data_IF_619036524587
#
_entry.id   IF_619036524587
#
_cell.length_a   1.000
_cell.length_b   1.000
_cell.length_c   1.000
_cell.angle_alpha   90.00
_cell.angle_beta   90.00
_cell.angle_gamma   90.00
#
_symmetry.space_group_name_H-M   'P 1'
#
loop_
_entity.id
_entity.type
_entity.pdbx_description
1 polymer ?
#
# COMPACT_ATOMS: atom_id res chain seq x y z
N UNK A 1 64.04 36.16 11.99
CA UNK A 1 63.20 37.30 11.33
C UNK A 1 62.58 36.84 9.19
N UNK A 2 61.45 35.95 10.30
CA UNK A 2 60.75 35.36 10.97
C UNK A 2 59.56 34.91 10.11
N UNK A 3 59.51 33.28 10.30
CA UNK A 3 58.74 32.56 10.88
C UNK A 3 56.91 33.44 10.57
N UNK A 4 56.20 32.99 10.17
CA UNK A 4 54.79 33.03 10.29
C UNK A 4 54.24 32.37 9.14
N UNK A 5 53.49 31.30 9.99
CA UNK A 5 52.72 31.06 10.58
C UNK A 5 51.29 30.32 9.31
N UNK A 6 51.13 29.61 8.89
CA UNK A 6 49.61 28.63 8.37
C UNK A 6 49.10 28.85 9.37
N UNK A 7 48.10 29.14 9.38
CA UNK A 7 46.96 28.60 10.75
C UNK A 7 46.22 27.63 10.01
N UNK A 8 46.04 26.14 10.77
CA UNK A 8 45.99 24.83 10.51
C UNK A 8 44.13 24.93 10.70
N UNK A 9 44.11 23.99 9.99
CA UNK A 9 42.62 22.92 10.26
C UNK A 9 42.23 22.99 11.44
N UNK A 10 40.91 23.46 11.80
CA UNK A 10 39.84 23.00 12.53
C UNK A 10 38.73 24.19 12.56
N UNK A 11 37.58 24.11 11.33
CA UNK A 11 36.73 24.46 11.95
C UNK A 11 35.47 23.34 11.92
N UNK A 12 35.57 23.16 13.62
CA UNK A 12 34.23 22.84 14.01
C UNK A 12 33.35 21.58 14.01
N UNK A 13 34.13 20.42 14.56
CA UNK A 13 33.10 19.61 15.04
C UNK A 13 32.55 19.67 16.26
N UNK A 14 31.40 20.39 16.64
CA UNK A 14 31.10 20.78 17.81
C UNK A 14 30.51 19.50 18.33
N UNK A 15 30.65 17.90 18.03
CA UNK A 15 29.99 16.84 18.48
C UNK A 15 30.80 15.90 19.76
N UNK A 16 31.54 16.60 20.59
CA UNK A 16 32.74 16.62 21.24
C UNK A 16 32.51 17.30 22.69
N UNK A 17 31.55 17.91 23.92
CA UNK A 17 31.64 18.01 24.96
C UNK A 17 30.23 17.59 25.44
N UNK A 18 29.80 16.64 25.32
CA UNK A 18 28.20 16.14 26.09
C UNK A 18 28.77 15.78 26.92
N UNK A 19 29.06 15.90 28.31
CA UNK A 19 28.33 15.07 29.88
C UNK A 19 27.61 13.83 29.54
N UNK A 20 28.58 12.72 30.45
CA UNK A 20 27.62 11.33 30.15
C UNK A 20 26.15 11.65 30.59
N UNK A 21 25.55 13.02 31.39
CA UNK A 21 24.04 13.22 31.72
C UNK A 21 23.30 13.26 30.58
N UNK A 22 24.19 14.20 30.07
CA UNK A 22 23.56 14.84 28.35
C UNK A 22 23.50 14.16 27.11
N UNK A 23 24.54 12.96 27.53
CA UNK A 23 24.23 11.57 26.40
C UNK A 23 23.03 10.68 26.85
N UNK A 24 23.21 10.48 28.23
CA UNK A 24 21.99 10.06 28.75
C UNK A 24 20.51 10.45 28.72
N UNK A 25 20.36 11.57 28.92
CA UNK A 25 19.24 12.71 28.41
C UNK A 25 19.39 12.68 27.11
N UNK A 26 19.82 13.14 26.44
CA UNK A 26 19.88 12.43 24.72
C UNK A 26 19.53 11.24 23.84
N UNK A 27 19.99 10.15 24.77
CA UNK A 27 19.41 8.34 24.55
C UNK A 27 18.55 8.65 25.19
N UNK A 28 17.76 8.44 26.08
CA UNK A 28 16.42 8.84 26.69
C UNK A 28 15.92 9.21 25.38
N UNK A 29 15.65 10.71 25.50
CA UNK A 29 14.93 11.71 24.37
C UNK A 29 14.68 10.72 23.20
N UNK A 30 16.22 10.13 22.61
CA UNK A 30 15.50 9.10 21.50
C UNK A 30 14.89 8.27 21.81
N UNK A 31 15.20 7.71 22.92
CA UNK A 31 14.94 6.46 22.89
C UNK A 31 13.12 6.84 23.70
N UNK A 32 13.18 7.87 24.12
CA UNK A 32 11.53 7.96 24.26
C UNK A 32 10.47 8.64 22.85
N UNK A 33 11.47 9.22 21.74
CA UNK A 33 11.41 9.36 20.29
C UNK A 33 10.90 8.36 19.49
N UNK A 34 11.57 7.48 19.60
CA UNK A 34 11.21 5.61 19.52
C UNK A 34 10.49 5.45 20.06
N UNK A 35 9.76 4.83 21.55
CA UNK A 35 8.71 4.49 21.99
C UNK A 35 7.66 5.73 21.92
N UNK A 36 7.63 6.54 21.09
CA UNK A 36 6.17 7.44 20.84
C UNK A 36 6.10 6.99 19.41
N UNK A 37 6.64 6.12 18.68
CA UNK A 37 6.27 5.57 17.72
C UNK A 37 5.46 4.06 17.94
N UNK A 38 4.41 3.93 17.83
CA UNK A 38 3.44 3.66 17.76
C UNK A 38 2.33 4.59 16.68
N UNK A 39 1.38 4.08 15.60
CA UNK A 39 1.86 4.44 14.46
C UNK A 39 1.24 6.12 14.30
N UNK A 40 2.23 7.38 14.17
CA UNK A 40 1.74 8.08 14.14
C UNK A 40 0.93 9.15 12.46
N UNK A 41 1.45 7.63 11.40
CA UNK A 41 0.62 7.31 10.63
C UNK A 41 -0.37 6.52 10.16
N UNK A 42 -1.62 6.29 11.43
CA UNK A 42 -2.37 5.66 11.35
C UNK A 42 -3.77 6.86 10.33
N UNK A 43 -4.44 6.27 9.19
CA UNK A 43 -5.31 6.89 8.47
C UNK A 43 -6.97 6.33 8.69
N UNK A 44 -7.94 6.98 8.41
CA UNK A 44 -9.06 6.22 8.54
C UNK A 44 -10.24 6.22 7.33
N UNK A 45 -11.12 5.64 6.83
CA UNK A 45 -11.66 5.85 5.27
C UNK A 45 -12.07 7.49 5.06
N UNK A 46 -12.08 7.50 3.27
CA UNK A 46 -12.11 9.31 3.65
C UNK A 46 -10.91 10.33 3.60
N UNK A 47 -9.82 9.55 4.32
CA UNK A 47 -8.47 10.63 4.61
C UNK A 47 -8.07 10.42 2.93
N UNK A 48 -7.16 12.06 3.03
CA UNK A 48 -6.49 11.87 1.14
C UNK A 48 -5.11 11.97 2.35
N UNK A 49 -4.00 11.80 1.47
CA UNK A 49 -2.62 12.23 1.69
C UNK A 49 -2.24 12.48 -0.16
N UNK A 50 -1.20 13.32 -0.12
CA UNK A 50 -0.27 13.70 -1.29
C UNK A 50 0.83 13.45 -0.53
N UNK A 51 1.35 11.76 -1.20
CA UNK A 51 2.33 10.97 -1.31
C UNK A 51 3.71 11.70 -1.29
N UNK A 52 3.32 12.16 -2.58
CA UNK A 52 4.79 13.54 -2.71
C UNK A 52 5.32 14.11 -1.71
N UNK A 53 4.15 14.37 -1.16
CA UNK A 53 4.75 15.76 -0.42
C UNK A 53 5.20 15.05 1.10
N UNK A 54 4.22 14.00 1.22
CA UNK A 54 4.77 13.43 2.29
C UNK A 54 5.64 12.95 2.53
N UNK A 55 6.42 12.06 1.75
CA UNK A 55 7.56 11.96 1.25
C UNK A 55 8.34 12.46 -0.27
N UNK A 56 8.68 13.44 -0.33
CA UNK A 56 9.49 13.90 -1.85
C UNK A 56 10.77 12.58 -2.51
N UNK A 57 10.96 12.17 -1.66
CA UNK A 57 12.22 11.36 -2.61
C UNK A 57 11.60 9.52 -3.19
N UNK A 58 10.40 9.85 -2.42
CA UNK A 58 9.64 8.65 -2.74
C UNK A 58 9.49 7.79 -4.21
N UNK A 59 10.17 7.17 -4.50
CA UNK A 59 10.22 6.70 -6.29
C UNK A 59 9.67 5.07 -5.91
N UNK A 60 10.17 4.49 -5.22
CA UNK A 60 9.46 2.76 -5.18
C UNK A 60 8.12 2.77 -4.22
N UNK A 61 7.16 2.57 -4.25
CA UNK A 61 6.26 2.49 -3.14
C UNK A 61 6.32 0.91 -3.05
N UNK A 62 6.21 0.32 -1.71
CA UNK A 62 5.13 -0.56 -1.28
C UNK A 62 4.16 -0.98 -1.04
N UNK A 63 2.91 -1.48 -1.45
CA UNK A 63 2.04 -1.61 -0.89
C UNK A 63 1.77 -2.92 -0.11
N UNK A 64 1.26 -3.00 1.28
CA UNK A 64 1.15 -4.10 1.99
C UNK A 64 -0.72 -3.97 2.25
N UNK A 65 -0.80 -5.48 2.09
CA UNK A 65 -1.88 -5.65 2.51
C UNK A 65 -1.94 -6.65 3.33
N UNK A 66 -3.05 -6.88 4.25
CA UNK A 66 -3.29 -7.89 5.38
C UNK A 66 -4.48 -8.04 5.93
N UNK A 67 -4.65 -9.35 6.04
CA UNK A 67 -6.22 -9.46 7.21
C UNK A 67 -5.89 -10.96 8.02
N UNK A 68 -7.07 -10.76 8.45
CA UNK A 68 -7.02 -12.24 9.67
C UNK A 68 -8.38 -13.29 9.50
N UNK A 69 -7.98 -14.35 9.25
CA UNK A 69 -9.24 -15.05 9.62
C UNK A 69 -9.97 -14.98 10.78
N UNK A 70 -11.15 -15.04 10.75
CA UNK A 70 -12.04 -15.16 12.43
C UNK A 70 -11.64 -16.84 12.55
N UNK A 71 -10.70 -16.89 13.80
CA UNK A 71 -10.76 -18.12 13.90
C UNK A 71 -11.31 -19.55 15.11
N UNK A 72 -12.75 -19.22 14.07
CA UNK A 72 -13.87 -20.52 14.73
C UNK A 72 -14.36 -20.39 13.03
N UNK A 73 -14.51 -21.73 12.40
CA UNK A 73 -15.28 -22.16 12.03
C UNK A 73 -15.81 -22.47 10.45
N UNK A 74 -14.65 -21.88 9.48
CA UNK A 74 -14.67 -22.26 8.14
C UNK A 74 -12.57 -22.50 8.08
N UNK A 75 -13.05 -23.09 6.80
CA UNK A 75 -11.66 -23.35 5.77
C UNK A 75 -11.15 -21.73 5.39
N UNK A 76 -9.73 -21.45 5.33
CA UNK A 76 -9.49 -20.54 4.92
C UNK A 76 -9.52 -20.09 3.51
N UNK A 77 -10.20 -18.97 3.82
CA UNK A 77 -10.85 -18.17 2.17
C UNK A 77 -9.42 -17.55 2.41
N UNK A 78 -9.39 -17.21 0.68
CA UNK A 78 -8.44 -16.70 -0.06
C UNK A 78 -8.74 -15.52 -0.38
N UNK A 79 -7.97 -14.77 -0.09
CA UNK A 79 -7.86 -13.22 -0.43
C UNK A 79 -7.04 -12.83 -1.67
N UNK A 80 -7.59 -12.30 -2.65
CA UNK A 80 -6.74 -11.58 -3.61
C UNK A 80 -6.92 -9.80 -3.52
N UNK A 81 -5.37 -9.37 -3.64
CA UNK A 81 -5.29 -8.04 -3.95
C UNK A 81 -5.47 -8.07 -5.70
N UNK A 82 -6.25 -7.41 -6.00
CA UNK A 82 -5.60 -6.76 -7.39
C UNK A 82 -5.83 -4.98 -7.44
N UNK A 83 -4.75 -4.65 -8.79
CA UNK A 83 -4.80 -3.27 -9.54
C UNK A 83 -5.14 -3.44 -10.90
N UNK A 84 -6.14 -1.81 -10.68
CA UNK A 84 -6.56 -1.60 -12.37
C UNK A 84 -5.89 0.04 -12.14
N UNK A 85 -5.38 -0.12 -13.37
CA UNK A 85 -4.55 1.13 -14.18
C UNK A 85 -5.47 1.68 -15.18
N UNK A 86 -6.33 2.89 -14.43
CA UNK A 86 -7.25 3.56 -15.41
C UNK A 86 -6.51 4.58 -15.99
N UNK A 87 -7.27 4.94 -17.46
CA UNK A 87 -7.22 6.31 -17.81
C UNK A 87 -7.99 7.58 -17.50
N UNK A 88 -7.36 8.87 -18.47
CA UNK A 88 -8.51 10.17 -17.31
C UNK A 88 -9.92 9.63 -16.92
N UNK A 89 -10.55 8.68 -17.60
CA UNK A 89 -12.11 8.03 -18.34
C UNK A 89 -12.33 7.32 -17.32
N UNK A 90 -11.47 6.77 -16.64
CA UNK A 90 -11.43 5.28 -15.40
C UNK A 90 -12.03 4.43 -16.36
N UNK A 91 -11.03 4.00 -17.24
CA UNK A 91 -11.32 2.81 -18.20
C UNK A 91 -9.73 1.93 -18.03
N UNK A 92 -9.46 0.87 -18.22
CA UNK A 92 -8.16 0.22 -18.48
C UNK A 92 -8.19 0.98 -20.00
N UNK A 93 -6.28 0.49 -20.23
CA UNK A 93 -6.43 0.70 -21.82
C UNK A 93 -5.83 -0.38 -22.71
N UNK A 94 -5.46 -1.49 -21.94
CA UNK A 94 -5.44 -2.72 -22.05
C UNK A 94 -6.21 -4.11 -20.76
N UNK A 95 -6.08 -5.25 -21.63
CA UNK A 95 -6.56 -5.90 -20.55
C UNK A 95 -5.38 -6.56 -19.56
N UNK A 96 -3.71 -6.00 -19.57
CA UNK A 96 -2.85 -5.90 -18.97
C UNK A 96 -3.31 -5.16 -17.77
N UNK A 97 -3.81 -3.97 -17.97
CA UNK A 97 -3.80 -3.14 -17.06
C UNK A 97 -4.48 -3.42 -15.54
N UNK A 98 -5.03 -4.52 -15.59
CA UNK A 98 -5.80 -5.69 -14.49
C UNK A 98 -4.54 -6.40 -14.17
N UNK A 99 -4.20 -6.66 -13.19
CA UNK A 99 -3.49 -6.57 -12.34
C UNK A 99 -3.40 -7.61 -11.28
N UNK A 100 -2.95 -8.78 -11.08
CA UNK A 100 -3.55 -10.04 -10.27
C UNK A 100 -2.23 -10.79 -10.22
N UNK A 101 -2.79 -12.21 -8.95
CA UNK A 101 -1.66 -13.34 -9.19
C UNK A 101 -1.49 -13.79 -10.59
N UNK A 102 -2.35 -13.91 -11.59
CA UNK A 102 -1.70 -14.69 -12.86
C UNK A 102 -1.54 -13.89 -13.79
N UNK A 103 -1.73 -12.42 -13.65
CA UNK A 103 -1.29 -11.46 -14.35
C UNK A 103 -0.52 -10.05 -13.29
N UNK A 104 0.85 -10.79 -13.44
CA UNK A 104 1.81 -10.21 -11.98
C UNK A 104 2.17 -8.62 -11.92
N UNK A 105 2.29 -7.95 -13.27
CA UNK A 105 2.46 -6.75 -13.58
C UNK A 105 1.98 -6.15 -14.95
N UNK A 106 1.67 -4.70 -14.62
CA UNK A 106 1.04 -3.62 -15.47
C UNK A 106 2.03 -2.40 -15.54
N UNK A 107 1.24 -1.72 -16.19
CA UNK A 107 2.00 -0.27 -16.74
C UNK A 107 3.29 -0.18 -17.28
N UNK A 108 3.67 -0.96 -18.23
CA UNK A 108 4.99 -0.97 -18.90
C UNK A 108 6.01 -1.41 -17.57
N UNK A 109 5.89 -2.61 -16.70
CA UNK A 109 6.61 -3.29 -15.51
C UNK A 109 6.54 -2.08 -14.39
N UNK A 110 5.59 -1.05 -14.38
CA UNK A 110 5.64 0.11 -13.09
C UNK A 110 5.28 -0.35 -12.10
N UNK A 111 4.02 -1.58 -12.17
CA UNK A 111 3.30 -1.76 -11.44
C UNK A 111 3.57 -3.16 -11.69
N UNK A 112 3.78 -4.16 -10.04
CA UNK A 112 4.12 -5.42 -9.81
C UNK A 112 3.57 -6.10 -8.70
N UNK A 113 2.25 -7.08 -8.81
CA UNK A 113 2.28 -8.13 -7.87
C UNK A 113 3.51 -8.86 -7.33
N UNK A 114 3.66 -8.89 -5.64
CA UNK A 114 5.09 -9.61 -5.43
C UNK A 114 4.84 -10.85 -5.24
N UNK A 115 3.17 -11.42 -5.10
CA UNK A 115 3.37 -12.84 -4.81
C UNK A 115 1.85 -13.03 -4.03
N UNK A 116 1.22 -14.37 -4.64
CA UNK A 116 -0.25 -14.58 -3.60
C UNK A 116 -0.15 -15.08 -2.24
N UNK A 117 -0.81 -14.71 -1.36
CA UNK A 117 -0.95 -15.16 0.26
C UNK A 117 -2.28 -16.18 0.11
N UNK A 118 -2.13 -17.36 -0.29
CA UNK A 118 -2.92 -18.10 -0.53
C UNK A 118 -3.74 -18.66 1.50
N UNK A 119 -3.28 -18.26 1.97
CA UNK A 119 -4.10 -18.50 3.50
C UNK A 119 -3.72 -17.26 4.58
N UNK A 120 -3.72 -16.17 3.88
CA UNK A 120 -3.45 -15.03 5.16
C UNK A 120 -2.93 -15.72 6.37
N UNK A 121 -1.77 -16.27 6.49
CA UNK A 121 -1.28 -17.10 7.51
C UNK A 121 0.18 -16.88 7.92
N UNK A 122 0.75 -15.78 8.33
CA UNK A 122 1.86 -15.85 8.94
C UNK A 122 1.59 -13.72 9.74
N UNK A 123 2.54 -13.65 10.12
CA UNK A 123 3.38 -11.70 10.69
C UNK A 123 3.18 -11.17 9.37
N UNK A 124 2.23 -9.91 9.45
CA UNK A 124 2.40 -9.12 8.39
C UNK A 124 1.98 -8.59 7.09
N UNK A 125 2.08 -8.70 5.77
CA UNK A 125 1.55 -8.06 4.82
C UNK A 125 1.48 -9.34 4.33
N UNK A 126 0.12 -10.13 3.84
CA UNK A 126 -0.33 -11.16 3.56
C UNK A 126 0.07 -10.96 1.42
N UNK A 127 -0.38 -9.82 0.95
CA UNK A 127 0.01 -9.45 -0.13
C UNK A 127 0.53 -8.00 -0.12
N UNK A 128 1.22 -8.30 -1.39
CA UNK A 128 2.55 -6.97 -1.97
C UNK A 128 2.26 -6.24 -3.07
N UNK A 129 2.36 -5.19 -3.66
CA UNK A 129 1.92 -4.50 -4.59
C UNK A 129 3.60 -3.91 -4.83
N UNK A 130 4.70 -3.96 -5.72
CA UNK A 130 6.16 -2.54 -5.78
C UNK A 130 4.70 -1.88 -6.72
N UNK A 131 5.13 -0.66 -6.99
CA UNK A 131 4.90 0.74 -7.46
C UNK A 131 6.21 1.29 -7.65
N UNK A 132 6.65 1.60 -9.30
CA UNK A 132 7.88 2.72 -9.68
C UNK A 132 7.07 4.05 -10.10
N UNK A 133 6.58 4.73 -9.05
CA UNK A 133 6.12 6.20 -9.41
C UNK A 133 6.49 6.59 -10.79
N UNK A 134 7.88 6.69 -10.94
CA UNK A 134 8.43 7.56 -11.89
C UNK A 134 8.20 6.77 -13.62
N UNK A 135 7.97 5.60 -13.64
CA UNK A 135 7.87 4.87 -14.73
C UNK A 135 6.53 4.65 -15.04
N UNK A 136 5.29 4.89 -14.32
CA UNK A 136 4.17 4.59 -14.55
C UNK A 136 3.71 5.77 -15.79
N UNK A 137 2.93 4.91 -17.04
CA UNK A 137 2.74 5.51 -18.12
C UNK A 137 1.47 7.26 -17.98
N UNK A 138 2.23 8.11 -18.69
CA UNK A 138 1.57 9.10 -18.72
C UNK A 138 0.00 9.32 -18.61
N UNK A 139 -0.27 8.66 -19.58
CA UNK A 139 -2.03 7.89 -19.85
C UNK A 139 -2.28 7.03 -18.69
N UNK A 140 -1.31 6.90 -17.62
CA UNK A 140 -2.45 6.25 -16.22
C UNK A 140 -2.36 7.30 -15.15
N UNK A 141 -3.38 7.43 -15.00
CA UNK A 141 -4.18 8.53 -14.53
C UNK A 141 -4.93 8.19 -12.77
N UNK A 142 -4.91 7.12 -12.71
CA UNK A 142 -5.62 6.65 -11.65
C UNK A 142 -5.27 5.07 -11.43
N UNK A 143 -4.89 4.55 -10.13
CA UNK A 143 -4.41 3.13 -9.53
C UNK A 143 -5.40 2.57 -8.54
N UNK A 144 -6.20 1.90 -8.78
CA UNK A 144 -7.16 1.46 -7.87
C UNK A 144 -6.58 0.15 -7.48
N UNK A 145 -6.75 -0.01 -6.23
CA UNK A 145 -6.82 -1.41 -5.40
C UNK A 145 -7.87 -1.85 -5.02
N UNK A 146 -7.72 -3.19 -4.87
CA UNK A 146 -9.24 -4.43 -4.67
C UNK A 146 -8.67 -5.32 -4.05
N UNK A 147 -9.73 -5.71 -2.97
CA UNK A 147 -9.55 -7.29 -2.12
C UNK A 147 -10.71 -7.46 -2.98
N UNK A 148 -10.79 -8.99 -3.17
CA UNK A 148 -11.72 -9.93 -3.42
C UNK A 148 -11.48 -11.82 -3.18
N UNK A 149 -12.54 -12.10 -2.07
CA UNK A 149 -12.44 -13.11 -2.27
C UNK A 149 -12.64 -14.14 -3.52
N UNK A 150 -11.21 -14.93 -3.38
CA UNK A 150 -10.82 -15.79 -4.65
C UNK A 150 -11.79 -17.19 -4.43
N UNK A 151 -12.45 -17.81 -4.18
CA UNK A 151 -12.92 -19.13 -3.94
C UNK A 151 -13.58 -19.78 -5.43
N UNK A 152 -13.46 -20.92 -5.45
CA UNK A 152 -14.06 -21.78 -6.32
C UNK A 152 -14.81 -22.85 -5.81
N UNK A 153 -14.79 -23.23 -4.39
CA UNK A 153 -15.00 -24.16 -3.98
C UNK A 153 -15.73 -23.70 -2.92
N UNK A 154 -16.25 -22.52 -2.39
CA UNK A 154 -17.01 -22.03 -1.45
C UNK A 154 -18.54 -21.97 -2.42
N UNK A 155 -19.81 -22.25 -2.36
CA UNK A 155 -20.76 -21.85 -2.46
C UNK A 155 -21.31 -20.96 -2.15
N UNK A 156 -20.32 -19.79 -0.99
CA UNK A 156 -20.74 -18.18 -0.66
C UNK A 156 -19.99 -18.21 -0.03
N UNK A 157 -18.84 -17.30 -0.74
CA UNK A 157 -17.88 -16.76 0.77
C UNK A 157 -18.73 -15.65 0.88
N UNK A 158 -17.92 -14.99 1.94
CA UNK A 158 -18.26 -13.99 2.83
C UNK A 158 -17.77 -12.99 3.79
N UNK A 159 -17.37 -11.86 3.18
CA UNK A 159 -16.26 -10.83 3.87
C UNK A 159 -16.36 -11.09 5.43
N UNK A 160 -17.51 -11.05 6.24
CA UNK A 160 -17.52 -11.62 7.77
C UNK A 160 -16.85 -12.72 7.97
N UNK A 161 -16.46 -13.37 7.76
CA UNK A 161 -14.78 -14.81 7.84
C UNK A 161 -13.76 -13.50 7.87
N UNK A 162 -13.65 -12.36 7.73
CA UNK A 162 -11.99 -11.42 7.66
C UNK A 162 -12.32 -10.68 8.95
N UNK A 163 -11.37 -10.24 9.27
CA UNK A 163 -10.93 -9.09 10.08
C UNK A 163 -9.64 -8.43 10.18
N UNK A 164 -9.06 -7.59 11.00
CA UNK A 164 -7.83 -6.92 10.45
C UNK A 164 -7.54 -6.57 9.40
N UNK A 165 -8.33 -6.49 8.49
CA UNK A 165 -7.96 -5.99 7.31
C UNK A 165 -7.39 -4.43 7.21
N UNK A 166 -6.39 -4.45 6.33
CA UNK A 166 -5.41 -3.23 6.12
C UNK A 166 -4.78 -2.85 5.19
N UNK A 167 -4.55 -2.03 5.09
CA UNK A 167 -3.26 -1.38 3.50
C UNK A 167 -2.38 -0.25 4.20
N UNK A 168 -1.21 -0.93 3.36
CA UNK A 168 -0.15 0.21 4.40
C UNK A 168 0.67 0.78 2.85
N UNK A 169 1.15 1.71 2.88
CA UNK A 169 1.76 2.43 2.26
C UNK A 169 3.17 2.53 2.42
N UNK A 170 4.55 2.44 2.17
CA UNK A 170 6.10 1.98 2.47
C UNK A 170 6.94 2.69 1.33
N UNK A 171 8.05 3.21 2.01
CA UNK A 171 8.52 3.90 0.58
C UNK A 171 9.97 2.90 0.80
N UNK A 172 10.04 1.80 -0.28
CA UNK A 172 10.81 0.58 -0.39
C UNK A 172 12.01 1.13 -0.27
N UNK A 173 12.54 2.33 -0.98
CA UNK A 173 13.94 2.71 -1.06
C UNK A 173 14.39 2.99 0.43
N UNK A 174 13.67 3.16 1.38
CA UNK A 174 13.82 3.76 2.52
C UNK A 174 13.65 2.55 3.96
N UNK A 175 12.96 1.58 3.52
CA UNK A 175 12.12 0.72 4.52
C UNK A 175 11.27 1.56 5.55
N UNK A 176 10.33 3.09 5.35
CA UNK A 176 9.85 3.25 5.80
C UNK A 176 8.26 3.24 5.98
N UNK A 177 7.35 2.62 6.69
CA UNK A 177 6.16 2.98 6.34
C UNK A 177 5.83 4.60 6.87
N UNK A 178 5.23 5.00 5.53
CA UNK A 178 4.47 6.58 5.43
C UNK A 178 3.52 6.49 6.25
N UNK A 179 2.66 5.59 6.14
CA UNK A 179 1.01 5.48 6.62
C UNK A 179 0.49 4.28 6.23
N UNK A 180 -0.47 4.13 6.99
CA UNK A 180 -1.56 2.45 7.49
C UNK A 180 -3.03 2.75 7.49
N UNK A 181 -3.39 2.54 6.94
CA UNK A 181 -5.09 2.35 6.88
C UNK A 181 -5.75 0.86 7.11
N UNK A 182 -6.48 1.25 8.62
CA UNK A 182 -7.39 -0.21 8.77
C UNK A 182 -8.41 -0.10 8.80
N UNK A 183 -8.85 -0.90 8.13
CA UNK A 183 -10.70 -0.72 7.86
C UNK A 183 -11.76 -1.41 9.30
N UNK A 184 -12.04 -0.72 9.88
CA UNK A 184 -12.57 -0.85 11.09
C UNK A 184 -13.90 -1.06 10.87
N UNK A 185 -14.87 -0.88 9.84
CA UNK A 185 -15.78 -1.34 9.06
C UNK A 185 -16.09 -2.89 9.12
N UNK A 186 -17.01 -3.47 9.67
CA UNK A 186 -17.59 -5.35 9.56
C UNK A 186 -17.78 -5.02 7.91
N UNK A 187 -17.10 -5.99 7.44
CA UNK A 187 -17.39 -6.51 5.39
C UNK A 187 -18.06 -7.31 5.78
N UNK A 188 -19.25 -6.96 4.92
CA UNK A 188 -20.39 -8.27 4.61
C UNK A 188 -20.59 -8.54 3.08
N UNK A 189 -21.23 -9.94 3.10
CA UNK A 189 -21.25 -10.45 1.48
C UNK A 189 -20.14 -11.10 0.61
N UNK A 190 -20.28 -11.22 -0.40
CA UNK A 190 -19.39 -11.76 -1.26
C UNK A 190 -19.31 -10.33 -2.54
N UNK A 191 -18.91 -9.19 -1.82
CA UNK A 191 -18.54 -8.07 -2.57
C UNK A 191 -17.47 -7.53 -3.16
N UNK A 192 -17.10 -7.26 -4.26
CA UNK A 192 -15.42 -6.55 -3.93
C UNK A 192 -15.21 -5.57 -3.56
N UNK A 193 -14.07 -5.56 -2.49
CA UNK A 193 -13.39 -4.29 -2.59
C UNK A 193 -12.65 -3.50 -2.29
N UNK A 194 -13.19 -2.52 -3.24
CA UNK A 194 -12.31 -1.02 -3.27
C UNK A 194 -11.57 -0.43 -2.11
N UNK A 195 -10.42 -1.33 -1.87
CA UNK A 195 -9.89 -0.23 -0.18
C UNK A 195 -9.15 0.92 -0.60
N UNK A 196 -8.52 1.34 -1.88
CA UNK A 196 -7.66 2.43 -1.78
C UNK A 196 -7.90 2.80 -3.53
N UNK A 197 -7.62 4.23 -3.65
CA UNK A 197 -7.12 4.61 -4.62
C UNK A 197 -6.02 5.29 -5.09
N UNK A 198 -5.10 5.98 -5.89
CA UNK A 198 -4.03 6.77 -5.61
C UNK A 198 -4.12 7.01 -7.47
N UNK A 199 -3.80 8.56 -7.36
CA UNK A 199 -4.46 9.26 -8.46
C UNK A 199 -3.58 10.15 -8.81
N UNK A 200 -3.14 10.27 -9.95
CA UNK A 200 -2.09 11.13 -10.77
C UNK A 200 -2.44 12.76 -10.70
N UNK A 201 -2.11 13.85 -9.57
CA UNK A 201 -2.72 15.63 -10.16
C UNK A 201 -1.58 16.16 -10.40
N UNK A 202 -1.19 16.55 -11.68
CA UNK A 202 -0.44 16.75 -12.55
C UNK A 202 0.89 15.71 -12.14
N UNK A 203 2.14 16.29 -11.77
CA UNK A 203 3.51 15.44 -11.54
C UNK A 203 3.18 14.89 -10.03
N UNK A 204 2.43 14.98 -9.32
CA UNK A 204 2.35 14.15 -8.02
C UNK A 204 0.80 12.95 -7.53
N UNK A 205 1.07 12.27 -6.80
CA UNK A 205 0.24 11.19 -6.25
C UNK A 205 0.13 11.45 -5.00
N UNK A 206 -1.58 11.36 -5.38
CA UNK A 206 -2.64 11.58 -4.02
C UNK A 206 -2.73 10.36 -3.78
N UNK A 207 -2.93 9.62 -2.48
CA UNK A 207 -3.48 8.99 -1.93
C UNK A 207 -4.88 9.29 -1.58
N UNK A 208 -6.06 8.24 -1.80
CA UNK A 208 -7.19 8.77 -0.75
C UNK A 208 -7.50 6.97 -0.71
N UNK A 209 -8.15 6.73 1.02
CA UNK A 209 -8.76 5.21 1.81
C UNK A 209 -10.43 5.74 1.52
N UNK A 210 -10.21 4.58 1.10
CA UNK A 210 -12.02 4.22 0.14
C UNK A 210 -12.81 3.32 0.90
N UNK A 211 -12.37 2.03 1.35
CA UNK A 211 -13.04 1.07 2.14
C UNK A 211 -14.98 0.69 1.32
N UNK A 212 -14.78 0.80 0.14
CA UNK A 212 -16.37 0.29 -0.29
C UNK A 212 -16.34 -0.42 -1.08
N UNK A 213 -17.53 -1.37 -0.86
CA UNK A 213 -18.02 -2.64 -1.53
C UNK A 213 -18.68 -2.69 -2.55
N UNK A 214 -18.30 -3.57 -3.62
CA UNK A 214 -19.32 -3.45 -4.75
C UNK A 214 -19.87 -4.80 -4.93
N UNK A 215 -21.45 -4.95 -4.82
CA UNK A 215 -22.11 -5.70 -5.26
C UNK A 215 -21.66 -6.30 -7.12
N UNK A 216 -21.28 -7.69 -6.68
CA UNK A 216 -21.06 -8.52 -7.60
C UNK A 216 -19.69 -8.57 -8.24
N UNK A 217 -19.33 -8.19 -6.85
CA UNK A 217 -17.44 -8.65 -6.90
C UNK A 217 -16.49 -8.20 -7.62
N UNK A 218 -15.55 -8.87 -7.35
CA UNK A 218 -14.05 -8.44 -8.62
C UNK A 218 -14.68 -8.16 -10.09
N UNK A 219 -15.79 -9.14 -10.64
CA UNK A 219 -16.00 -9.54 -11.86
C UNK A 219 -17.09 -7.86 -12.68
N UNK A 220 -17.58 -7.50 -11.28
CA UNK A 220 -18.06 -6.50 -11.54
C UNK A 220 -17.73 -4.93 -11.43
N UNK A 221 -16.71 -5.16 -11.06
CA UNK A 221 -15.55 -3.88 -10.15
C UNK A 221 -14.56 -3.98 -12.14
N UNK A 222 -14.30 -5.17 -12.55
CA UNK A 222 -13.68 -5.37 -13.63
C UNK A 222 -14.68 -4.78 -14.60
N UNK A 223 -15.53 -4.75 -15.17
CA UNK A 223 -16.72 -4.48 -15.99
C UNK A 223 -16.82 -3.43 -15.65
N UNK A 224 -16.53 -2.60 -14.82
CA UNK A 224 -16.98 -1.16 -14.57
C UNK A 224 -15.76 -0.43 -15.24
N UNK A 225 -14.54 -0.76 -15.23
CA UNK A 225 -12.99 -0.18 -15.80
C UNK A 225 -12.60 -1.08 -17.07
N UNK A 226 -13.97 -1.69 -17.75
CA UNK A 226 -14.27 -1.93 -19.21
C UNK A 226 -13.02 -3.42 -19.15
N UNK A 227 -12.35 -3.56 -18.45
CA UNK A 227 -11.99 -5.18 -18.34
C UNK A 227 -13.34 -6.29 -18.82
N UNK A 228 -12.98 -6.93 -20.14
CA UNK A 228 -14.18 -8.24 -20.42
C UNK A 228 -14.19 -9.38 -19.65
N UNK A 229 -15.14 -10.05 -18.62
CA UNK A 229 -14.89 -11.39 -17.70
C UNK A 229 -15.82 -11.67 -18.95
N UNK A 230 -15.12 -13.07 -18.94
CA UNK A 230 -16.06 -13.93 -19.62
C UNK A 230 -17.87 -14.46 -18.77
N UNK A 231 -18.84 -14.48 -19.73
CA UNK A 231 -19.87 -15.17 -18.55
C UNK A 231 -19.41 -16.36 -18.69
N UNK A 232 -19.99 -17.05 -17.45
CA UNK A 232 -19.98 -18.62 -17.75
C UNK A 232 -21.14 -18.33 -17.56
N UNK A 233 -21.40 -19.14 -19.17
CA UNK A 233 -23.16 -19.82 -19.24
C UNK A 233 -23.45 -20.84 -18.85
N UNK A 234 -24.27 -20.42 -17.28
CA UNK A 234 -24.64 -21.40 -16.23
C UNK A 234 -25.74 -22.59 -17.51
N UNK A 235 -25.01 -23.95 -17.24
CA UNK A 235 -25.97 -24.59 -17.84
C UNK A 235 -26.53 -25.21 -16.83
#
# INVERSE_FOLDING_TARGET
>A
MDDDLNPSLNELDDRYDMTPEEQAQLEEEKLFAVAQVGPKNKISRGDEINITHKDPTMRQVLIGLGWDMKKFEAEPLDLDASVFLLNIHDKTRIDEDFIFYNNSQGGDNSVRHLGDNRTGAGDGDDEQILIDLNTIPLDVATIIFVLSIYDEEYQNPDFSMVKNVYFRVVNQDRDHELFRYELEEELNGNAGLIIARMERIGGEWLFRAIGETVEGGLSQIARNYDIIVAEDVVR
#
